data_IF_996139413609
#
_entry.id   IF_996139413609
#
_cell.length_a   1.000
_cell.length_b   1.000
_cell.length_c   1.000
_cell.angle_alpha   90.00
_cell.angle_beta   90.00
_cell.angle_gamma   90.00
#
_symmetry.space_group_name_H-M   'P 1'
#
loop_
_entity.id
_entity.type
_entity.pdbx_description
1 polymer ?
#
# COMPACT_ATOMS: atom_id res chain seq x y z
N UNK A 1 22.37 17.94 3.27
CA UNK A 1 22.52 17.46 1.96
C UNK A 1 23.33 17.04 1.01
N UNK A 2 23.85 15.97 0.19
CA UNK A 2 24.60 15.57 -0.43
C UNK A 2 24.16 15.91 -1.98
N UNK A 3 24.72 17.60 -2.40
CA UNK A 3 24.89 17.90 -3.43
C UNK A 3 26.10 17.09 -4.41
N UNK A 4 25.64 16.13 -5.57
CA UNK A 4 26.55 15.45 -6.71
C UNK A 4 25.82 14.27 -7.07
N UNK A 5 25.97 13.58 -8.08
CA UNK A 5 25.43 12.43 -8.14
C UNK A 5 26.32 11.31 -7.50
N UNK A 6 25.27 10.47 -7.32
CA UNK A 6 25.56 9.79 -5.92
C UNK A 6 25.23 7.93 -6.70
N UNK A 7 26.68 6.87 -6.40
CA UNK A 7 26.75 5.49 -7.16
C UNK A 7 25.64 5.11 -6.46
N UNK A 8 25.50 5.61 -5.14
CA UNK A 8 25.12 4.57 -3.67
C UNK A 8 24.25 5.64 -3.16
N UNK A 9 23.38 5.29 -2.31
CA UNK A 9 22.64 6.35 -1.18
C UNK A 9 22.11 4.66 -0.32
N UNK A 10 22.46 5.12 0.97
CA UNK A 10 22.52 3.88 2.13
C UNK A 10 22.11 4.83 3.21
N UNK A 11 20.75 3.98 3.47
CA UNK A 11 19.97 4.74 4.83
C UNK A 11 19.89 3.32 5.86
N UNK A 12 20.81 3.41 7.00
CA UNK A 12 20.63 2.62 8.26
C UNK A 12 18.71 2.79 9.18
N UNK A 13 18.71 1.74 9.03
CA UNK A 13 17.18 1.60 9.84
C UNK A 13 18.15 1.72 11.43
N UNK A 14 18.27 2.65 12.13
CA UNK A 14 18.00 3.20 13.20
C UNK A 14 16.84 3.00 14.43
N UNK A 15 16.87 2.09 15.41
CA UNK A 15 15.90 2.06 15.87
C UNK A 15 15.98 0.48 16.88
N UNK A 16 15.36 0.34 18.32
CA UNK A 16 15.14 -1.22 18.53
C UNK A 16 14.25 -2.11 17.13
N UNK A 17 14.87 -3.23 17.35
CA UNK A 17 15.23 -4.20 16.26
C UNK A 17 13.78 -4.05 16.01
N UNK A 18 13.41 -3.62 15.09
CA UNK A 18 11.84 -4.03 14.05
C UNK A 18 12.18 -4.87 13.47
N UNK A 19 11.85 -5.91 13.83
CA UNK A 19 11.93 -6.80 12.41
C UNK A 19 11.54 -6.28 11.00
N UNK A 20 12.37 -6.11 9.99
CA UNK A 20 11.98 -6.20 8.80
C UNK A 20 10.82 -6.86 8.16
N UNK A 21 9.79 -7.08 8.16
CA UNK A 21 8.72 -8.39 7.74
C UNK A 21 8.54 -7.96 5.84
N UNK A 22 9.39 -6.99 5.53
CA UNK A 22 9.64 -7.14 3.82
C UNK A 22 9.15 -5.80 3.40
N UNK A 23 9.46 -5.45 2.02
CA UNK A 23 9.13 -4.06 1.31
C UNK A 23 8.08 -4.60 0.68
N UNK A 24 7.00 -2.88 0.42
CA UNK A 24 6.20 -3.00 -0.42
C UNK A 24 6.66 -1.48 -1.83
N UNK A 25 6.80 -2.15 -2.83
CA UNK A 25 6.84 -1.15 -3.84
C UNK A 25 5.88 -0.88 -4.63
N UNK A 26 5.66 0.82 -4.63
CA UNK A 26 3.88 1.52 -5.77
C UNK A 26 4.74 2.07 -6.47
N UNK A 27 4.11 1.65 -8.35
CA UNK A 27 4.70 2.58 -8.75
C UNK A 27 4.05 3.49 -9.25
N UNK A 28 3.99 4.97 -8.92
CA UNK A 28 3.17 5.59 -9.03
C UNK A 28 2.30 5.93 -10.26
N UNK A 29 3.22 5.76 -11.21
CA UNK A 29 2.39 5.95 -12.96
C UNK A 29 1.61 4.87 -13.16
N UNK A 30 1.74 3.79 -12.57
CA UNK A 30 0.53 3.03 -12.64
C UNK A 30 -0.93 2.83 -11.76
N UNK A 31 -0.68 3.29 -10.82
CA UNK A 31 -1.12 3.83 -9.59
C UNK A 31 -2.15 5.18 -10.04
N UNK A 32 -1.47 6.21 -10.82
CA UNK A 32 -2.55 7.02 -11.54
C UNK A 32 -3.28 6.64 -12.64
N UNK A 33 -2.78 5.66 -13.59
CA UNK A 33 -3.30 5.12 -14.59
C UNK A 33 -4.74 4.18 -14.28
N UNK A 34 -4.53 3.30 -12.99
CA UNK A 34 -5.65 2.43 -12.12
C UNK A 34 -6.87 3.56 -11.42
N UNK A 35 -6.17 4.39 -11.19
CA UNK A 35 -7.03 5.78 -10.36
C UNK A 35 -7.74 5.86 -11.99
N UNK A 36 -7.60 6.83 -12.37
CA UNK A 36 -8.22 7.18 -14.16
C UNK A 36 -9.43 6.21 -13.91
N UNK A 37 -8.71 4.85 -14.19
CA UNK A 37 -9.83 3.71 -15.20
C UNK A 37 -10.72 3.59 -13.87
N UNK A 38 -10.42 3.33 -12.78
CA UNK A 38 -11.54 3.28 -11.33
C UNK A 38 -12.42 4.45 -11.52
N UNK A 39 -11.73 5.77 -11.75
CA UNK A 39 -12.99 7.13 -11.50
C UNK A 39 -12.57 7.58 -10.22
N UNK A 40 -11.41 7.13 -9.37
CA UNK A 40 -11.22 7.48 -8.28
C UNK A 40 -9.88 8.73 -8.21
N UNK A 41 -9.84 9.48 -7.20
CA UNK A 41 -8.42 9.75 -6.97
C UNK A 41 -7.09 8.98 -6.37
N UNK A 42 -5.70 9.48 -7.09
CA UNK A 42 -4.84 8.63 -6.57
C UNK A 42 -4.09 8.58 -5.80
N UNK A 43 -4.87 9.41 -4.74
CA UNK A 43 -4.80 9.61 -3.54
C UNK A 43 -5.23 8.32 -2.30
N UNK A 44 -6.86 7.97 -3.09
CA UNK A 44 -7.36 6.58 -3.15
C UNK A 44 -6.92 5.31 -3.44
N UNK A 45 -6.53 5.52 -4.28
CA UNK A 45 -5.28 4.25 -5.09
C UNK A 45 -4.05 3.73 -4.75
N UNK A 46 -3.09 5.12 -4.51
CA UNK A 46 -2.26 4.62 -3.38
C UNK A 46 -2.55 4.23 -2.22
N UNK A 47 -3.67 4.83 -1.39
CA UNK A 47 -3.84 4.37 -0.12
C UNK A 47 -4.64 2.14 -0.27
N UNK A 48 -5.16 2.35 -1.56
CA UNK A 48 -5.20 0.65 -1.70
C UNK A 48 -4.19 -0.16 -1.75
N UNK A 49 -3.23 0.31 -2.79
CA UNK A 49 -2.49 -0.34 -3.06
C UNK A 49 -1.64 -0.62 -2.18
N UNK A 50 -1.41 0.31 -1.00
CA UNK A 50 -0.53 0.36 0.38
C UNK A 50 -0.78 -0.89 1.51
N UNK A 51 -2.25 -0.68 2.04
CA UNK A 51 -2.76 -1.63 2.89
C UNK A 51 -2.70 -2.92 1.95
N UNK A 52 -2.98 -2.88 0.87
CA UNK A 52 -2.83 -4.24 -0.35
C UNK A 52 -1.94 -4.84 0.04
N UNK A 53 -0.65 -4.03 -0.64
CA UNK A 53 0.97 -5.03 -0.54
C UNK A 53 1.28 -5.31 1.24
N UNK A 54 0.75 -4.22 2.07
CA UNK A 54 1.53 -4.64 3.30
C UNK A 54 0.27 -6.04 3.95
N UNK A 55 -0.49 -5.81 3.86
CA UNK A 55 -1.41 -7.12 3.74
C UNK A 55 -0.75 -8.70 3.46
N UNK A 56 0.00 -8.45 2.25
CA UNK A 56 0.26 -9.37 1.47
C UNK A 56 2.00 -9.67 2.37
N UNK A 57 2.55 -8.78 2.44
CA UNK A 57 3.50 -8.90 3.26
C UNK A 57 3.42 -9.59 4.99
N UNK A 58 2.36 -9.15 5.56
CA UNK A 58 1.74 -9.82 6.76
C UNK A 58 1.07 -11.13 6.10
N UNK A 59 1.58 -11.47 5.42
CA UNK A 59 1.28 -13.34 4.91
C UNK A 59 -0.44 -13.43 4.79
N UNK A 60 -1.69 -12.39 4.70
CA UNK A 60 -3.04 -12.36 4.04
C UNK A 60 -2.18 -12.84 2.37
N UNK A 61 -3.15 -13.59 2.07
CA UNK A 61 -3.48 -14.17 0.22
C UNK A 61 -4.45 -13.96 -0.28
N UNK A 62 -4.83 -13.98 -1.27
CA UNK A 62 -6.20 -14.12 -2.03
C UNK A 62 -6.51 -14.54 -3.33
N UNK A 63 -7.12 -15.52 -3.57
CA UNK A 63 -7.00 -15.80 -4.85
C UNK A 63 -7.55 -15.33 -6.40
N UNK A 64 -6.88 -14.79 -7.02
CA UNK A 64 -7.43 -14.53 -8.46
C UNK A 64 -8.48 -15.17 -9.19
N UNK A 65 -9.52 -14.35 -9.82
CA UNK A 65 -10.72 -14.57 -10.70
C UNK A 65 -11.73 -14.11 -9.33
N UNK A 66 -12.84 -14.95 -9.73
CA UNK A 66 -14.37 -14.56 -9.19
C UNK A 66 -14.26 -14.75 -7.90
N UNK A 67 -13.24 -15.80 -6.79
CA UNK A 67 -13.26 -15.89 -5.46
C UNK A 67 -12.69 -14.20 -4.92
N UNK A 68 -12.09 -13.62 -5.62
CA UNK A 68 -11.27 -12.83 -4.86
C UNK A 68 -12.22 -11.67 -4.03
N UNK A 69 -13.29 -11.21 -4.29
CA UNK A 69 -14.15 -10.07 -3.29
C UNK A 69 -14.61 -10.83 -2.21
N UNK A 70 -14.94 -12.63 -1.83
CA UNK A 70 -14.98 -13.04 -1.14
C UNK A 70 -13.98 -13.63 -0.29
N UNK A 71 -12.71 -13.61 -0.69
CA UNK A 71 -11.54 -13.57 -0.21
C UNK A 71 -11.28 -13.25 1.22
N UNK A 72 -10.89 -13.83 2.15
CA UNK A 72 -10.75 -13.04 3.56
C UNK A 72 -9.80 -11.87 3.78
N UNK A 73 -8.71 -11.88 3.02
CA UNK A 73 -7.97 -10.91 2.78
C UNK A 73 -8.41 -9.53 2.16
N UNK A 74 -9.46 -9.98 1.15
CA UNK A 74 -10.21 -8.21 -0.20
C UNK A 74 -11.30 -7.93 1.71
N UNK A 75 -11.61 -8.70 2.15
CA UNK A 75 -12.98 -7.95 2.87
C UNK A 75 -11.85 -7.42 4.38
N UNK A 76 -11.19 -7.82 4.52
CA UNK A 76 -9.91 -6.93 5.81
C UNK A 76 -9.47 -5.90 5.09
N UNK A 77 -9.39 -5.72 3.75
CA UNK A 77 -8.91 -4.41 3.17
C UNK A 77 -9.59 -3.47 3.10
N UNK A 78 -11.20 -4.42 2.55
CA UNK A 78 -12.28 -2.72 2.93
C UNK A 78 -12.58 -2.74 3.82
N UNK A 79 -12.36 -3.04 5.01
CA UNK A 79 -12.25 -3.06 6.65
C UNK A 79 -11.83 -1.88 6.69
N UNK A 80 -10.45 -1.89 6.75
CA UNK A 80 -9.78 -1.34 6.49
C UNK A 80 -9.53 0.02 6.04
N UNK A 81 -9.82 0.33 4.74
CA UNK A 81 -10.27 1.41 3.64
C UNK A 81 -11.17 2.49 4.62
N UNK A 82 -12.09 1.58 4.71
CA UNK A 82 -13.30 2.76 5.46
C UNK A 82 -12.89 3.17 6.73
N UNK A 83 -12.25 2.44 7.54
CA UNK A 83 -11.65 3.20 9.10
C UNK A 83 -10.79 3.87 8.67
N UNK A 84 -9.90 4.13 7.46
CA UNK A 84 -9.31 5.63 6.78
C UNK A 84 -10.03 6.79 6.66
N UNK A 85 -10.96 6.11 5.50
CA UNK A 85 -12.16 7.27 5.49
C UNK A 85 -13.26 7.79 6.46
N UNK A 86 -13.29 6.92 7.11
CA UNK A 86 -14.07 7.79 8.89
C UNK A 86 -12.84 8.59 9.40
N UNK A 87 -11.57 8.05 9.51
CA UNK A 87 -11.11 8.89 10.05
C UNK A 87 -10.82 10.50 9.19
N UNK A 88 -10.52 10.88 8.41
CA UNK A 88 -10.79 11.44 7.51
C UNK A 88 -12.02 12.93 7.32
N UNK A 89 -12.97 11.93 7.78
CA UNK A 89 -14.47 12.95 8.28
C UNK A 89 -15.16 13.64 9.21
N UNK A 90 -13.74 13.00 10.59
CA UNK A 90 -13.49 13.75 11.78
C UNK A 90 -12.81 14.35 12.32
N UNK A 91 -12.05 15.14 11.27
CA UNK A 91 -11.09 16.62 11.01
C UNK A 91 -11.94 17.55 10.65
#
# INVERSE_FOLDING_TARGET
GHEGPTDVITFPLEGPVVTVVGDVYIGVEQAARQADELGISIRDELLRLAVHGTLHVLGNDHPSGDDRETASMYLRQEELLRQFEDRKGAG
#
